data_IF_884880384808
#
_entry.id   IF_884880384808
#
_cell.length_a   1.000
_cell.length_b   1.000
_cell.length_c   1.000
_cell.angle_alpha   90.00
_cell.angle_beta   90.00
_cell.angle_gamma   90.00
#
_symmetry.space_group_name_H-M   'P 1'
#
loop_
_entity.id
_entity.type
_entity.pdbx_description
1 polymer ?
#
# COMPACT_ATOMS: atom_id res chain seq x y z
N UNK A 1 13.17 -35.47 -31.14
CA UNK A 1 12.57 -35.51 -29.82
C UNK A 1 12.99 -34.06 -29.37
N UNK A 2 11.67 -33.16 -29.68
CA UNK A 2 11.80 -31.88 -29.25
C UNK A 2 10.83 -31.98 -27.48
N UNK A 3 11.97 -32.40 -26.34
CA UNK A 3 11.64 -32.33 -25.04
C UNK A 3 11.34 -30.27 -24.78
N UNK A 4 9.81 -29.87 -24.99
CA UNK A 4 9.52 -28.75 -24.74
C UNK A 4 9.74 -28.27 -23.51
N UNK A 5 10.75 -27.34 -22.78
CA UNK A 5 10.84 -26.95 -21.69
C UNK A 5 10.03 -26.08 -21.25
N UNK A 6 9.12 -27.27 -20.38
CA UNK A 6 8.13 -26.34 -19.13
C UNK A 6 8.91 -26.08 -18.05
N UNK A 7 9.64 -24.56 -17.94
CA UNK A 7 9.98 -23.90 -17.12
C UNK A 7 9.19 -23.58 -16.13
N UNK A 8 8.03 -24.28 -15.39
CA UNK A 8 7.36 -24.10 -14.21
C UNK A 8 8.17 -23.21 -12.91
N UNK A 9 8.17 -21.95 -13.32
CA UNK A 9 8.63 -20.77 -13.23
C UNK A 9 8.24 -21.63 -11.32
N UNK A 10 9.45 -21.16 -10.22
CA UNK A 10 9.26 -21.88 -9.00
C UNK A 10 8.69 -20.27 -8.13
N UNK A 11 7.47 -20.63 -7.35
CA UNK A 11 7.16 -19.93 -6.32
C UNK A 11 7.95 -19.24 -5.68
N UNK A 12 8.40 -19.82 -5.12
CA UNK A 12 9.86 -19.20 -4.70
C UNK A 12 10.68 -17.96 -5.46
N UNK A 13 10.83 -17.57 -6.34
CA UNK A 13 11.33 -16.47 -7.76
C UNK A 13 9.97 -15.54 -7.40
N UNK A 14 9.05 -15.55 -7.25
CA UNK A 14 8.37 -14.56 -6.86
C UNK A 14 8.78 -13.91 -5.49
N UNK A 15 8.26 -14.75 -4.19
CA UNK A 15 8.84 -14.19 -2.63
C UNK A 15 9.33 -13.02 -2.87
N UNK A 16 10.68 -13.31 -2.78
CA UNK A 16 11.20 -11.65 -2.45
C UNK A 16 10.61 -10.16 -3.26
N UNK A 17 10.38 -10.44 -4.00
CA UNK A 17 9.43 -9.22 -4.97
C UNK A 17 8.05 -8.63 -4.12
N UNK A 18 7.57 -10.01 -3.97
CA UNK A 18 6.08 -9.73 -2.61
C UNK A 18 6.42 -9.18 -2.05
N UNK A 19 6.81 -9.66 -0.96
CA UNK A 19 7.42 -9.30 0.21
C UNK A 19 7.88 -7.73 0.72
N UNK A 20 8.67 -7.25 -0.01
CA UNK A 20 9.38 -5.96 -0.66
C UNK A 20 8.00 -5.08 -0.81
N UNK A 21 7.20 -5.41 -1.66
CA UNK A 21 6.16 -4.96 -2.35
C UNK A 21 4.93 -4.98 -0.76
N UNK A 22 4.57 -6.03 -0.55
CA UNK A 22 3.63 -5.74 0.87
C UNK A 22 4.21 -4.91 1.95
N UNK A 23 5.15 -4.62 2.09
CA UNK A 23 5.78 -4.21 3.27
C UNK A 23 6.24 -2.94 2.92
N UNK A 24 5.95 -1.88 1.60
CA UNK A 24 6.22 -0.74 1.43
C UNK A 24 5.36 -0.22 1.55
N UNK A 25 4.04 -0.34 1.38
CA UNK A 25 2.70 0.64 1.69
C UNK A 25 2.75 0.88 3.10
N UNK A 26 3.17 -0.37 4.22
CA UNK A 26 2.99 -0.56 6.09
C UNK A 26 4.48 0.71 6.00
N UNK A 27 4.98 0.46 5.48
CA UNK A 27 6.62 1.31 6.39
C UNK A 27 6.25 2.89 5.96
N UNK A 28 5.45 2.86 4.84
CA UNK A 28 5.92 4.61 4.10
C UNK A 28 4.57 5.19 5.07
N UNK A 29 3.52 4.62 5.28
CA UNK A 29 2.28 5.61 6.39
C UNK A 29 3.01 5.40 7.17
N UNK A 30 3.47 4.14 8.09
CA UNK A 30 3.83 4.24 9.41
C UNK A 30 5.23 5.15 9.77
N UNK A 31 6.06 5.03 9.55
CA UNK A 31 6.88 5.62 9.21
C UNK A 31 7.58 7.01 8.74
N UNK A 32 7.33 6.39 7.45
CA UNK A 32 7.63 8.20 6.17
C UNK A 32 6.91 8.87 6.38
N UNK A 33 5.88 8.87 6.38
CA UNK A 33 4.43 10.20 6.28
C UNK A 33 4.88 10.97 7.38
N UNK A 34 5.28 10.27 8.96
CA UNK A 34 5.52 10.83 10.12
C UNK A 34 6.65 11.80 9.99
N UNK A 35 7.76 11.20 9.33
CA UNK A 35 8.61 12.58 8.84
C UNK A 35 8.87 13.09 7.84
N UNK A 36 7.98 13.17 7.15
CA UNK A 36 7.69 14.30 6.30
C UNK A 36 6.92 15.37 6.46
N UNK A 37 5.66 14.94 7.25
CA UNK A 37 4.84 15.81 7.63
C UNK A 37 5.29 16.58 8.27
N UNK A 38 6.62 15.84 9.71
CA UNK A 38 7.01 17.04 10.29
C UNK A 38 8.23 17.63 9.84
N UNK A 39 8.40 17.47 8.83
CA UNK A 39 9.88 18.60 7.96
C UNK A 39 9.03 19.61 7.25
N UNK A 40 7.86 19.00 6.85
CA UNK A 40 6.43 20.55 6.81
C UNK A 40 5.91 21.32 7.28
N UNK A 41 6.30 21.03 8.49
CA UNK A 41 5.68 21.66 9.97
C UNK A 41 4.13 21.39 10.55
N UNK A 42 4.14 19.80 10.25
CA UNK A 42 2.91 19.90 10.67
C UNK A 42 3.02 19.29 12.36
N UNK A 43 2.27 19.87 13.18
CA UNK A 43 2.04 19.18 14.49
C UNK A 43 2.26 17.78 15.06
N UNK A 44 2.84 17.70 16.26
CA UNK A 44 3.13 16.01 15.90
C UNK A 44 1.97 14.93 16.47
N UNK A 45 1.07 16.38 17.41
CA UNK A 45 -0.26 15.89 17.69
C UNK A 45 -1.45 15.34 16.12
N UNK A 46 -1.38 16.14 15.17
CA UNK A 46 -2.08 16.10 14.06
C UNK A 46 -1.52 14.72 13.69
N UNK A 47 0.12 14.24 13.27
CA UNK A 47 0.93 13.37 12.56
C UNK A 47 -0.39 11.86 13.09
N UNK A 48 0.52 12.03 14.88
CA UNK A 48 -0.22 10.66 15.49
C UNK A 48 -1.67 10.71 15.51
N UNK A 49 -2.05 11.53 14.98
CA UNK A 49 -3.67 11.28 15.11
C UNK A 49 -4.37 10.55 13.56
N UNK A 50 -3.86 11.43 12.45
CA UNK A 50 -3.87 10.98 11.19
C UNK A 50 -3.49 10.18 10.64
N UNK A 51 -1.96 9.77 11.19
CA UNK A 51 -1.59 8.59 10.92
C UNK A 51 -1.83 7.34 11.12
N UNK A 52 -2.63 7.32 12.82
CA UNK A 52 -3.08 6.70 13.79
C UNK A 52 -4.08 5.76 12.95
N UNK A 53 -4.97 7.05 12.39
CA UNK A 53 -6.31 6.99 11.71
C UNK A 53 -6.52 6.18 10.25
N UNK A 54 -5.62 6.09 9.59
CA UNK A 54 -5.15 5.76 8.30
C UNK A 54 -4.67 4.36 8.18
N UNK A 55 -3.74 4.23 9.90
CA UNK A 55 -3.67 2.22 9.73
C UNK A 55 -4.62 1.58 10.20
N UNK A 56 -5.83 2.19 10.76
CA UNK A 56 -6.78 1.54 10.70
C UNK A 56 -7.19 -0.04 10.10
N UNK A 57 -6.62 0.13 8.88
CA UNK A 57 -7.38 -0.89 7.58
C UNK A 57 -6.67 -2.22 8.13
N UNK A 58 -5.35 -2.26 8.27
CA UNK A 58 -5.12 -3.53 8.65
C UNK A 58 -5.60 -4.25 9.97
N UNK A 59 -6.26 -3.32 11.16
CA UNK A 59 -6.79 -4.00 11.91
C UNK A 59 -8.21 -4.41 11.60
N UNK A 60 -9.43 -4.02 10.43
CA UNK A 60 -10.47 -4.44 10.16
C UNK A 60 -10.58 -5.48 9.02
N UNK A 61 -9.56 -5.97 8.60
CA UNK A 61 -9.12 -6.04 7.24
C UNK A 61 -10.21 -7.48 7.48
N UNK A 62 -9.96 -8.10 8.13
CA UNK A 62 -11.08 -9.85 8.47
C UNK A 62 -12.42 -9.27 7.77
N UNK A 63 -12.91 -8.17 7.85
CA UNK A 63 -14.27 -7.68 7.27
C UNK A 63 -14.43 -7.94 6.01
N UNK A 64 -13.23 -7.82 4.92
CA UNK A 64 -13.55 -7.55 3.33
C UNK A 64 -12.71 -9.00 2.90
N UNK A 65 -11.69 -9.14 3.73
CA UNK A 65 -10.63 -10.29 2.96
C UNK A 65 -11.27 -11.38 2.56
N UNK A 66 -12.43 -11.94 3.23
CA UNK A 66 -13.02 -13.04 2.89
C UNK A 66 -13.61 -12.93 1.82
N UNK A 67 -14.24 -12.03 1.26
CA UNK A 67 -14.72 -11.72 -0.49
C UNK A 67 -13.90 -11.77 -1.42
N UNK A 68 -12.85 -11.18 -1.03
CA UNK A 68 -11.85 -11.03 -2.22
C UNK A 68 -10.98 -12.66 -2.00
N UNK A 69 -11.36 -13.25 -1.77
CA UNK A 69 -10.81 -14.84 -2.12
C UNK A 69 -11.77 -15.69 -2.77
N UNK A 70 -13.42 -14.67 -2.66
CA UNK A 70 -14.26 -15.48 -3.35
C UNK A 70 -14.62 -14.84 -4.69
N UNK A 71 -14.40 -13.91 -5.11
CA UNK A 71 -14.28 -13.31 -6.81
C UNK A 71 -12.68 -13.15 -7.59
N UNK A 72 -12.02 -13.15 -7.20
CA UNK A 72 -10.71 -13.51 -8.05
C UNK A 72 -9.49 -14.31 -7.29
N UNK A 73 -8.44 -14.38 -8.06
CA UNK A 73 -7.53 -15.20 -7.92
C UNK A 73 -6.31 -14.11 -7.06
N UNK A 74 -5.64 -14.73 -6.18
CA UNK A 74 -4.70 -14.25 -5.00
C UNK A 74 -4.04 -13.01 -5.79
N UNK A 75 -3.11 -13.61 -6.65
CA UNK A 75 -2.47 -13.25 -7.87
C UNK A 75 -2.88 -11.91 -8.55
N UNK A 76 -4.10 -11.97 -8.73
CA UNK A 76 -4.88 -10.70 -9.29
C UNK A 76 -4.87 -9.70 -8.45
N UNK A 77 -5.50 -9.63 -7.09
CA UNK A 77 -5.32 -9.12 -6.19
C UNK A 77 -3.92 -7.98 -5.60
N UNK A 78 -3.19 -9.02 -5.47
CA UNK A 78 -1.37 -9.07 -5.29
C UNK A 78 -1.19 -7.66 -6.63
N UNK A 79 -1.40 -7.96 -7.93
CA UNK A 79 -0.73 -7.32 -8.67
C UNK A 79 -1.52 -5.78 -8.85
N UNK A 80 -2.89 -6.17 -8.41
CA UNK A 80 -3.88 -5.18 -8.70
C UNK A 80 -3.30 -3.95 -7.80
N UNK A 81 -3.18 -4.46 -5.99
CA UNK A 81 -2.66 -3.56 -5.27
C UNK A 81 -1.19 -2.87 -5.52
N UNK A 82 -0.51 -3.89 -5.74
CA UNK A 82 0.50 -3.41 -6.59
C UNK A 82 0.80 -2.16 -7.16
N UNK A 83 -0.21 -1.99 -8.34
CA UNK A 83 -0.04 -1.13 -9.26
C UNK A 83 -0.72 0.24 -8.97
N UNK A 84 -1.69 0.25 -7.65
CA UNK A 84 -2.98 0.56 -7.45
C UNK A 84 -1.79 1.80 -6.38
N UNK A 85 -1.07 0.85 -5.45
CA UNK A 85 -0.52 1.94 -4.55
C UNK A 85 0.62 2.71 -5.12
N UNK A 86 1.11 2.22 -5.80
CA UNK A 86 2.29 2.58 -7.30
C UNK A 86 1.93 4.25 -7.65
N UNK A 87 0.59 4.02 -8.47
CA UNK A 87 0.26 5.38 -8.80
C UNK A 87 -0.46 5.90 -7.47
N UNK A 88 -0.94 5.87 -6.49
CA UNK A 88 -1.38 6.57 -5.40
C UNK A 88 -0.41 7.19 -4.79
N UNK A 89 0.78 6.47 -4.87
CA UNK A 89 2.29 7.34 -4.56
C UNK A 89 2.64 8.04 -5.21
N UNK A 90 2.47 7.97 -6.75
CA UNK A 90 2.60 9.30 -7.39
C UNK A 90 1.82 10.80 -7.35
N UNK A 91 0.76 10.14 -7.24
CA UNK A 91 -0.20 10.98 -7.14
C UNK A 91 -0.17 12.13 -5.28
N UNK A 92 0.53 11.59 -4.32
CA UNK A 92 0.60 11.71 -3.36
C UNK A 92 1.86 12.54 -3.25
N UNK A 93 3.18 12.14 -4.37
CA UNK A 93 4.04 13.43 -4.60
C UNK A 93 3.60 14.45 -5.17
N UNK A 94 2.61 14.35 -6.21
CA UNK A 94 1.91 15.24 -6.54
C UNK A 94 1.69 16.51 -5.63
N UNK A 95 0.39 16.30 -4.99
CA UNK A 95 -0.47 16.58 -4.11
C UNK A 95 0.48 17.45 -3.55
N UNK A 96 1.79 17.06 -2.67
CA UNK A 96 2.76 17.88 -1.89
C UNK A 96 2.86 19.51 -2.71
N UNK A 97 2.49 19.95 -3.75
CA UNK A 97 2.53 21.03 -4.29
C UNK A 97 0.99 21.52 -4.08
N UNK A 98 0.39 21.61 -3.56
CA UNK A 98 -1.03 22.15 -3.36
C UNK A 98 -1.14 22.51 -2.27
N UNK A 99 -2.07 23.90 -1.86
CA UNK A 99 -2.02 24.17 -0.59
C UNK A 99 -2.91 23.63 0.09
N UNK A 100 -3.57 22.66 -0.47
CA UNK A 100 -4.28 21.37 0.90
C UNK A 100 -3.32 20.30 0.88
N UNK A 101 -1.86 20.63 0.85
CA UNK A 101 -1.44 19.32 0.72
C UNK A 101 -1.57 18.35 1.70
N UNK A 102 -1.75 18.76 2.95
CA UNK A 102 -2.43 17.59 3.78
C UNK A 102 -3.29 17.24 3.78
N UNK A 103 -4.08 17.62 3.57
CA UNK A 103 -4.82 17.11 3.23
C UNK A 103 -5.27 16.39 2.95
N UNK A 104 -5.30 16.65 1.42
CA UNK A 104 -5.07 15.80 0.15
C UNK A 104 -4.25 14.24 0.20
N UNK A 105 -2.92 15.05 0.61
CA UNK A 105 -2.01 13.37 1.05
C UNK A 105 -2.62 12.59 2.01
N UNK A 106 -3.02 13.30 3.01
CA UNK A 106 -3.92 11.97 3.82
C UNK A 106 -4.58 11.69 3.25
N UNK A 107 -5.84 11.48 2.77
CA UNK A 107 -6.83 10.92 1.61
C UNK A 107 -6.39 10.38 0.97
N UNK A 108 -5.06 10.59 0.15
CA UNK A 108 -4.47 9.44 -0.54
C UNK A 108 -3.71 8.48 -0.10
N UNK A 109 -3.05 8.82 1.34
CA UNK A 109 -2.25 7.49 1.94
C UNK A 109 -3.47 6.63 2.57
N UNK A 110 -4.95 7.61 3.08
CA UNK A 110 -5.84 6.41 3.50
C UNK A 110 -6.12 5.54 2.32
N UNK A 111 -6.39 5.63 1.07
CA UNK A 111 -6.60 4.84 -0.32
C UNK A 111 -5.24 3.84 -0.34
N UNK A 112 -4.28 4.63 0.26
CA UNK A 112 -2.87 3.28 -0.11
C UNK A 112 -2.95 2.54 1.18
N UNK A 113 -3.60 2.90 2.52
CA UNK A 113 -4.05 1.90 3.04
C UNK A 113 -4.78 0.83 3.27
N UNK A 114 -5.87 0.81 2.50
CA UNK A 114 -7.09 0.06 2.47
C UNK A 114 -6.03 -1.33 1.25
N UNK A 115 -5.56 -0.31 0.21
CA UNK A 115 -4.85 -1.07 -0.77
C UNK A 115 -3.43 -1.92 -0.20
N UNK A 116 -2.87 -1.56 0.60
CA UNK A 116 -1.43 -2.29 1.59
C UNK A 116 -2.23 -3.24 2.56
N UNK A 117 -3.41 -2.79 2.93
CA UNK A 117 -4.50 -4.00 3.57
C UNK A 117 -4.65 -5.23 2.79
N UNK A 118 -5.11 -4.79 1.67
CA UNK A 118 -5.62 -5.90 0.34
C UNK A 118 -4.62 -6.73 -0.01
N UNK A 119 -3.22 -5.98 -0.24
CA UNK A 119 -2.14 -7.14 -0.80
C UNK A 119 -1.55 -7.87 0.05
N UNK A 120 -1.57 -7.39 2.01
CA UNK A 120 -0.98 -8.80 2.95
C UNK A 120 -2.05 -9.09 3.32
#
# INVERSE_FOLDING_TARGET
>A
MQSLSHLKHSPLEWVPSLYFAMGLPFVVLNMVSAVLYKDLGISDAQIAFWTSLIMWPWTIKFLWSPFLELYRTKKFWVVGSQLLSGVLFGVAALSLHLPLFFAVSVAVFAVVAFSGATHD
#
